data_IF_593043013154
#
_entry.id   IF_593043013154
#
_cell.length_a   1.000
_cell.length_b   1.000
_cell.length_c   1.000
_cell.angle_alpha   90.00
_cell.angle_beta   90.00
_cell.angle_gamma   90.00
#
_symmetry.space_group_name_H-M   'P 1'
#
loop_
_entity.id
_entity.type
_entity.pdbx_description
1 polymer ?
#
# COMPACT_ATOMS: atom_id res chain seq x y z
N UNK A 1 6.42 18.68 -31.01
CA UNK A 1 7.36 17.83 -30.04
C UNK A 1 6.03 16.45 -30.04
N UNK A 2 6.70 15.24 -30.43
CA UNK A 2 5.87 14.22 -30.66
C UNK A 2 5.44 13.31 -29.51
N UNK A 3 4.01 12.93 -29.20
CA UNK A 3 3.66 12.20 -28.25
C UNK A 3 4.82 10.60 -28.05
N UNK A 4 5.63 10.49 -28.97
CA UNK A 4 6.25 9.46 -29.27
C UNK A 4 7.70 9.31 -28.36
N UNK A 5 8.08 10.60 -28.38
CA UNK A 5 8.98 11.37 -27.25
C UNK A 5 9.00 10.91 -26.03
N UNK A 6 7.53 11.37 -25.56
CA UNK A 6 7.08 11.33 -24.24
C UNK A 6 6.88 9.84 -23.35
N UNK A 7 6.40 8.98 -24.43
CA UNK A 7 6.65 7.77 -24.02
C UNK A 7 8.09 7.26 -23.91
N UNK A 8 8.94 7.57 -24.78
CA UNK A 8 10.26 6.84 -24.50
C UNK A 8 10.84 7.54 -23.33
N UNK A 9 10.82 9.04 -22.71
CA UNK A 9 11.16 9.16 -21.58
C UNK A 9 10.81 8.82 -20.32
N UNK A 10 9.54 7.95 -20.55
CA UNK A 10 8.72 7.33 -19.67
C UNK A 10 9.15 6.52 -19.14
N UNK A 11 9.31 5.04 -20.18
CA UNK A 11 10.10 4.26 -20.48
C UNK A 11 11.66 4.23 -19.90
N UNK A 12 12.14 5.07 -20.19
CA UNK A 12 13.40 5.58 -19.40
C UNK A 12 13.57 5.95 -18.05
N UNK A 13 12.67 6.39 -17.53
CA UNK A 13 12.28 6.90 -16.17
C UNK A 13 11.65 5.64 -15.26
N UNK A 14 11.17 4.75 -15.83
CA UNK A 14 10.71 3.42 -15.26
C UNK A 14 11.69 2.86 -14.84
N UNK A 15 12.63 2.37 -15.97
CA UNK A 15 14.12 1.70 -16.47
C UNK A 15 14.66 2.34 -14.96
N UNK A 16 15.12 3.09 -14.60
CA UNK A 16 15.77 4.39 -13.89
C UNK A 16 15.63 3.37 -12.58
N UNK A 17 13.93 3.64 -12.18
CA UNK A 17 13.09 3.47 -11.05
C UNK A 17 13.60 2.55 -10.80
N UNK A 18 13.87 1.34 -11.71
CA UNK A 18 13.57 -0.04 -10.92
C UNK A 18 15.09 -0.70 -10.65
N UNK A 19 16.03 0.64 -10.82
CA UNK A 19 17.33 -0.23 -10.27
C UNK A 19 17.49 1.23 -9.00
N UNK A 20 16.83 2.06 -8.50
CA UNK A 20 16.58 2.61 -7.66
C UNK A 20 16.28 1.61 -5.99
N UNK A 21 17.23 1.56 -5.62
CA UNK A 21 17.09 0.95 -4.06
C UNK A 21 16.47 1.98 -2.85
N UNK A 22 15.60 1.15 -2.65
CA UNK A 22 14.81 1.93 -1.28
C UNK A 22 15.67 1.45 0.09
N UNK A 23 16.54 2.91 0.88
CA UNK A 23 16.98 2.54 2.03
C UNK A 23 16.14 1.77 3.17
N UNK A 24 16.86 0.70 3.85
CA UNK A 24 16.36 -0.02 4.67
C UNK A 24 15.80 0.83 6.15
N UNK A 25 15.61 1.83 6.53
CA UNK A 25 15.36 2.84 7.08
C UNK A 25 14.07 2.80 7.12
N UNK A 26 13.79 3.25 5.21
CA UNK A 26 12.36 3.23 5.01
C UNK A 26 11.49 2.01 5.18
N UNK A 27 11.96 0.52 4.68
CA UNK A 27 11.54 -0.23 4.61
C UNK A 27 10.53 -0.67 6.33
N UNK A 28 11.92 -0.57 7.36
CA UNK A 28 11.79 -0.64 8.24
C UNK A 28 10.40 -0.01 9.09
N UNK A 29 10.20 1.72 8.37
CA UNK A 29 9.49 2.31 9.36
C UNK A 29 7.83 1.91 8.67
N UNK A 30 7.61 1.44 7.57
CA UNK A 30 6.23 0.66 6.97
C UNK A 30 6.18 -0.49 7.28
N UNK A 31 7.70 -1.05 7.46
CA UNK A 31 6.93 -2.55 8.32
C UNK A 31 5.97 -2.48 9.75
N UNK A 32 6.94 -1.46 10.34
CA UNK A 32 6.07 -1.02 12.18
C UNK A 32 4.55 -0.41 11.52
N UNK A 33 4.61 0.48 10.56
CA UNK A 33 3.14 1.02 10.22
C UNK A 33 2.05 0.06 9.60
N UNK A 34 2.50 -0.89 8.91
CA UNK A 34 1.99 -2.33 8.29
C UNK A 34 1.53 -3.06 9.55
N UNK A 35 2.63 -3.54 10.41
CA UNK A 35 1.80 -4.31 12.09
C UNK A 35 0.92 -3.52 12.79
N UNK A 36 1.20 -2.00 12.66
CA UNK A 36 0.15 -1.29 13.50
C UNK A 36 -1.09 -1.77 12.75
N UNK A 37 -0.95 -1.10 11.52
CA UNK A 37 -2.23 -1.39 10.89
C UNK A 37 -3.62 -2.42 10.93
N UNK A 38 -2.49 -3.36 10.79
CA UNK A 38 -3.10 -5.20 10.89
C UNK A 38 -3.67 -4.96 12.37
N UNK A 39 -2.59 -4.86 13.06
CA UNK A 39 -3.22 -5.10 14.92
C UNK A 39 -4.60 -4.27 15.35
N UNK A 40 -4.64 -3.34 14.30
CA UNK A 40 -5.62 -2.57 15.00
C UNK A 40 -6.79 -3.04 14.01
N UNK A 41 -6.75 -3.90 12.73
CA UNK A 41 -7.89 -4.57 12.10
C UNK A 41 -8.37 -5.60 12.65
N UNK A 42 -7.31 -6.69 13.47
CA UNK A 42 -7.44 -8.11 13.89
C UNK A 42 -8.33 -7.57 15.52
N UNK A 43 -7.82 -6.25 15.89
CA UNK A 43 -8.48 -5.90 17.40
C UNK A 43 -10.09 -5.98 16.80
N UNK A 44 -10.29 -5.43 15.81
CA UNK A 44 -12.25 -5.22 15.27
C UNK A 44 -12.56 -6.53 14.87
N UNK A 45 -11.73 -7.73 14.83
CA UNK A 45 -12.26 -9.15 14.12
C UNK A 45 -12.21 -8.79 12.66
N UNK A 46 -11.04 -8.14 11.81
CA UNK A 46 -11.35 -7.62 10.16
C UNK A 46 -10.28 -8.66 9.98
N UNK A 47 -9.95 -9.11 9.35
CA UNK A 47 -8.50 -10.29 8.51
C UNK A 47 -8.70 -9.26 6.71
N UNK A 48 -7.88 -8.78 6.72
CA UNK A 48 -7.01 -8.53 5.52
C UNK A 48 -6.13 -9.58 4.78
N UNK A 49 -7.23 -10.20 4.18
CA UNK A 49 -6.85 -11.62 3.54
C UNK A 49 -5.85 -11.28 2.08
N UNK A 50 -5.83 -10.38 2.10
CA UNK A 50 -4.87 -9.80 0.96
C UNK A 50 -4.21 -8.57 0.67
N UNK A 51 -2.99 -8.89 1.33
CA UNK A 51 -1.91 -8.51 1.97
C UNK A 51 -0.82 -8.37 1.02
N UNK A 52 -0.73 -7.30 -0.20
CA UNK A 52 0.14 -7.32 -1.14
C UNK A 52 0.23 -6.29 -1.47
N UNK A 53 1.29 -5.55 -2.29
CA UNK A 53 2.15 -3.97 -2.22
C UNK A 53 1.23 -2.90 -3.16
N UNK A 54 0.20 -3.68 -3.99
CA UNK A 54 -1.34 -3.03 -4.91
C UNK A 54 -2.29 -2.00 -3.06
N UNK A 55 -1.88 -2.69 -1.85
CA UNK A 55 -3.03 -2.51 -1.10
C UNK A 55 -2.09 -1.65 -0.46
N UNK A 56 -0.73 -1.25 -0.52
CA UNK A 56 -0.05 0.10 0.00
C UNK A 56 -0.10 1.04 -0.65
N UNK A 57 -0.62 2.18 -0.16
CA UNK A 57 -0.67 3.45 -0.17
C UNK A 57 1.16 4.09 0.47
N UNK A 58 1.07 4.97 -0.78
CA UNK A 58 2.61 5.83 -0.05
C UNK A 58 2.05 7.43 -0.13
N UNK A 59 1.53 7.94 0.89
CA UNK A 59 1.71 8.94 1.10
C UNK A 59 2.78 9.89 0.96
N UNK A 60 2.55 11.69 0.69
CA UNK A 60 3.42 12.63 -0.26
C UNK A 60 4.49 12.95 0.71
N UNK A 61 4.17 12.29 2.72
CA UNK A 61 5.09 12.57 3.62
C UNK A 61 6.04 11.06 3.85
N UNK A 62 5.90 9.92 2.69
CA UNK A 62 6.90 8.79 3.06
C UNK A 62 6.15 7.74 3.87
N UNK A 63 4.66 8.03 4.58
CA UNK A 63 3.91 7.35 5.39
C UNK A 63 3.31 6.36 4.53
N UNK A 64 2.78 5.23 4.99
CA UNK A 64 1.88 3.91 4.43
C UNK A 64 0.42 3.82 4.99
N UNK A 65 -0.14 4.23 4.06
CA UNK A 65 -1.44 3.64 4.47
C UNK A 65 -2.13 2.17 3.83
N UNK A 66 -2.53 1.08 4.67
CA UNK A 66 -3.82 0.07 4.19
C UNK A 66 -4.75 0.09 3.48
N UNK A 67 -4.78 -0.25 2.30
CA UNK A 67 -6.14 -0.18 1.65
C UNK A 67 -6.85 -1.88 1.50
N UNK A 68 -7.67 -1.94 1.90
CA UNK A 68 -7.91 -3.54 1.30
C UNK A 68 -9.45 -3.72 1.68
N UNK A 69 -9.62 -5.03 0.75
CA UNK A 69 -11.33 -5.35 0.95
C UNK A 69 -11.41 -6.29 1.83
N UNK A 70 -12.33 -6.24 2.67
CA UNK A 70 -13.07 -7.42 3.53
C UNK A 70 -14.11 -8.03 3.09
N UNK A 71 -14.62 -9.30 2.64
CA UNK A 71 -16.03 -9.71 3.02
C UNK A 71 -16.23 -10.04 4.28
N UNK A 72 -17.08 -9.52 4.82
CA UNK A 72 -18.04 -9.72 6.52
C UNK A 72 -18.91 -10.68 6.27
N UNK A 73 -18.45 -12.09 6.23
CA UNK A 73 -19.59 -13.36 6.36
C UNK A 73 -20.44 -13.35 8.22
N UNK A 74 -20.58 -12.34 8.68
CA UNK A 74 -21.11 -12.26 9.54
C UNK A 74 -22.56 -11.86 10.03
N UNK A 75 -23.56 -13.16 9.64
CA UNK A 75 -24.99 -12.21 9.82
C UNK A 75 -25.33 -11.48 11.07
N UNK A 76 -26.25 -10.20 10.46
CA UNK A 76 -27.17 -9.60 11.62
C UNK A 76 -26.67 -8.44 12.71
N UNK A 77 -25.06 -8.12 12.57
CA UNK A 77 -24.82 -7.32 13.96
C UNK A 77 -24.41 -5.90 13.65
N UNK A 78 -25.31 -4.83 13.33
CA UNK A 78 -25.00 -3.80 13.16
C UNK A 78 -23.93 -2.84 13.12
N UNK A 79 -23.16 -2.28 12.46
CA UNK A 79 -21.98 -1.82 12.47
C UNK A 79 -21.95 -0.28 13.00
N UNK A 80 -21.91 -0.14 14.15
CA UNK A 80 -21.47 1.04 14.70
C UNK A 80 -20.92 2.02 14.06
N UNK A 81 -20.57 2.83 13.70
CA UNK A 81 -19.93 4.00 13.90
C UNK A 81 -18.37 4.49 14.57
#
# INVERSE_FOLDING_TARGET
RAVSQLFRELDELSKAAAQVRIPEEFVRGWAVEMVSALDTLHQQGLICRDLNPSNLLLTDTGHIQLTFFCSWSGGGGKMRP
#
